data_IF_307491319894
#
_entry.id   IF_307491319894
#
_cell.length_a   1.000
_cell.length_b   1.000
_cell.length_c   1.000
_cell.angle_alpha   90.00
_cell.angle_beta   90.00
_cell.angle_gamma   90.00
#
_symmetry.space_group_name_H-M   'P 1'
#
loop_
_entity.id
_entity.type
_entity.pdbx_description
1 polymer ?
#
# COMPACT_ATOMS: atom_id res chain seq x y z
N UNK A 1 63.98 -1.13 40.60
CA UNK A 1 63.03 -1.81 40.87
C UNK A 1 62.24 -1.65 41.94
N UNK A 2 61.49 -0.10 41.64
CA UNK A 2 59.88 0.47 42.55
C UNK A 2 59.08 1.22 41.46
N UNK A 3 58.79 1.00 40.58
CA UNK A 3 58.22 1.79 39.60
C UNK A 3 56.79 0.87 39.12
N UNK A 4 57.02 -0.66 39.44
CA UNK A 4 55.67 -1.08 39.21
C UNK A 4 54.70 -1.91 40.06
N UNK A 5 54.71 -1.10 41.32
CA UNK A 5 53.72 -1.58 42.41
C UNK A 5 52.43 -0.53 42.47
N UNK A 6 52.82 0.51 42.33
CA UNK A 6 52.02 1.85 42.28
C UNK A 6 51.02 1.74 41.13
N UNK A 7 51.01 1.25 39.61
CA UNK A 7 50.10 1.04 38.81
C UNK A 7 49.44 -0.42 38.92
N UNK A 8 49.16 -0.82 39.29
CA UNK A 8 48.49 -2.67 40.21
C UNK A 8 47.81 -1.73 41.10
N UNK A 9 47.46 -1.14 42.19
CA UNK A 9 47.11 -0.87 43.13
C UNK A 9 45.99 0.28 42.72
N UNK A 10 45.65 1.20 41.83
CA UNK A 10 45.22 1.87 41.27
C UNK A 10 43.91 1.33 40.31
N UNK A 11 44.63 0.78 39.56
CA UNK A 11 43.46 -0.41 38.82
C UNK A 11 42.52 -1.73 39.57
N UNK A 12 42.62 -2.18 40.48
CA UNK A 12 41.40 -2.72 41.24
C UNK A 12 41.09 -1.74 42.15
N UNK A 13 41.56 -0.26 42.75
CA UNK A 13 40.33 0.89 43.11
C UNK A 13 39.64 0.89 42.36
N UNK A 14 39.45 0.85 40.92
CA UNK A 14 38.56 1.92 40.15
C UNK A 14 37.78 0.50 39.83
N UNK A 15 38.20 -0.38 39.59
CA UNK A 15 37.28 -1.54 39.63
C UNK A 15 36.16 -1.72 40.81
N UNK A 16 36.93 -1.49 42.11
CA UNK A 16 35.83 -2.05 43.10
C UNK A 16 34.83 -0.86 43.41
N UNK A 17 35.30 0.62 42.62
CA UNK A 17 34.31 1.67 42.23
C UNK A 17 32.73 1.69 41.32
N UNK A 18 33.40 0.79 40.51
CA UNK A 18 31.95 0.22 39.44
C UNK A 18 31.18 -0.53 40.00
N UNK A 19 31.47 -1.43 40.80
CA UNK A 19 30.59 -2.70 41.07
C UNK A 19 29.91 -2.62 42.59
N UNK A 20 30.05 -1.06 42.85
CA UNK A 20 29.03 -0.76 43.71
C UNK A 20 28.04 0.04 43.52
N UNK A 21 27.80 0.34 42.31
CA UNK A 21 26.97 1.74 41.87
C UNK A 21 25.47 1.22 41.05
N UNK A 22 25.47 -0.32 41.44
CA UNK A 22 24.33 -1.35 40.76
C UNK A 22 22.68 -1.13 41.80
N UNK A 23 23.37 -1.26 42.36
CA UNK A 23 21.77 -1.27 43.88
C UNK A 23 21.39 0.21 43.91
N UNK A 24 21.62 0.60 43.53
CA UNK A 24 21.22 2.50 44.00
C UNK A 24 20.12 2.94 43.53
N UNK A 25 20.32 2.37 42.22
CA UNK A 25 18.76 2.98 41.42
C UNK A 25 17.69 2.60 41.15
N UNK A 26 17.26 1.11 42.13
CA UNK A 26 16.31 0.11 42.15
C UNK A 26 15.73 0.63 43.78
N UNK A 27 16.78 1.19 44.38
CA UNK A 27 16.11 1.34 45.71
C UNK A 27 15.07 3.22 45.66
N UNK A 28 16.22 3.99 45.05
CA UNK A 28 15.24 5.03 44.79
C UNK A 28 14.43 5.26 44.55
N UNK A 29 13.43 4.63 43.31
CA UNK A 29 12.60 4.26 42.95
C UNK A 29 11.71 3.72 43.70
N UNK A 30 11.81 2.46 44.59
CA UNK A 30 10.90 1.94 44.86
C UNK A 30 10.57 2.67 46.56
N UNK A 31 11.80 4.01 46.93
CA UNK A 31 11.09 4.32 48.11
C UNK A 31 10.30 5.88 47.18
N UNK A 32 10.59 6.13 46.44
CA UNK A 32 9.52 7.37 45.80
C UNK A 32 8.45 6.80 45.36
N UNK A 33 7.80 6.01 45.04
CA UNK A 33 6.65 4.97 44.49
C UNK A 33 5.74 4.62 45.76
N UNK A 34 6.66 4.10 46.93
CA UNK A 34 5.92 3.25 47.91
C UNK A 34 4.74 4.02 48.74
N UNK A 35 4.92 5.20 49.06
CA UNK A 35 4.26 5.92 49.74
C UNK A 35 3.16 6.13 48.99
N UNK A 36 2.72 6.55 47.80
CA UNK A 36 1.64 5.86 46.87
C UNK A 36 0.62 4.75 46.73
N UNK A 37 2.05 3.91 46.72
CA UNK A 37 1.07 2.15 46.69
C UNK A 37 0.51 2.60 48.18
N UNK A 38 1.10 2.49 49.01
CA UNK A 38 0.88 2.16 50.96
C UNK A 38 -0.61 2.45 51.01
N UNK A 39 -0.61 4.17 50.23
CA UNK A 39 -2.30 4.98 50.85
C UNK A 39 -3.02 4.82 49.74
N UNK A 40 -3.21 3.97 48.66
CA UNK A 40 -3.96 4.27 47.60
C UNK A 40 -4.16 3.34 46.51
N UNK A 41 -3.16 1.87 46.78
CA UNK A 41 -2.86 0.73 45.68
C UNK A 41 -3.21 -0.27 46.40
N UNK A 42 -2.63 -0.34 47.42
CA UNK A 42 -2.68 -1.78 47.91
C UNK A 42 -3.47 -2.52 48.03
N UNK A 43 -4.93 -1.78 48.99
CA UNK A 43 -5.78 -2.65 49.39
C UNK A 43 -6.81 -3.09 48.11
N UNK A 44 -6.55 -2.99 47.10
CA UNK A 44 -7.38 -3.48 45.79
C UNK A 44 -6.07 -4.47 45.02
N UNK A 45 -4.50 -4.29 44.97
CA UNK A 45 -3.90 -4.53 44.36
C UNK A 45 -2.71 -5.72 45.29
N UNK A 46 -2.98 -6.31 45.91
CA UNK A 46 -2.16 -7.00 47.09
C UNK A 46 -2.30 -8.21 47.17
N UNK A 47 -1.62 -9.39 47.84
CA UNK A 47 -2.02 -11.10 47.29
C UNK A 47 -3.13 -11.60 47.47
N UNK A 48 -3.77 -11.33 48.30
CA UNK A 48 -5.45 -11.79 48.86
C UNK A 48 -6.64 -10.97 47.96
N UNK A 49 -6.47 -10.12 46.85
CA UNK A 49 -7.26 -9.74 46.10
C UNK A 49 -7.07 -10.47 44.55
N UNK A 50 -8.20 -10.62 43.74
CA UNK A 50 -8.26 -11.27 43.09
C UNK A 50 -8.51 -10.19 41.85
N UNK A 51 -7.16 -9.59 41.57
CA UNK A 51 -7.19 -8.43 40.50
C UNK A 51 -5.60 -9.43 39.54
N UNK A 52 -5.47 -8.91 38.20
CA UNK A 52 -4.67 -9.46 37.61
C UNK A 52 -2.99 -8.47 38.21
N UNK A 53 -3.38 -7.68 38.67
CA UNK A 53 -2.18 -6.89 38.95
C UNK A 53 -1.73 -6.98 40.41
N UNK A 54 -0.61 -7.38 40.75
CA UNK A 54 -0.33 -7.59 42.58
C UNK A 54 0.69 -6.89 42.89
N UNK A 55 1.07 -5.47 43.40
CA UNK A 55 1.81 -4.80 43.23
C UNK A 55 3.04 -5.04 44.21
N UNK A 56 3.07 -6.42 45.27
CA UNK A 56 3.70 -6.86 46.28
C UNK A 56 4.73 -7.71 45.47
N UNK A 57 4.44 -8.01 44.68
CA UNK A 57 5.10 -9.34 43.50
C UNK A 57 5.60 -8.60 42.23
N UNK A 58 4.98 -7.27 41.71
CA UNK A 58 5.86 -6.60 40.24
C UNK A 58 7.48 -6.48 41.11
N UNK A 59 7.88 -6.79 40.02
CA UNK A 59 9.52 -6.56 40.15
C UNK A 59 9.79 -5.20 39.65
N UNK A 60 11.01 -4.36 40.19
CA UNK A 60 11.71 -3.27 39.72
C UNK A 60 12.75 -3.38 39.06
N UNK A 61 12.97 -4.23 38.13
CA UNK A 61 13.80 -3.86 37.23
C UNK A 61 13.51 -3.63 36.16
N UNK A 62 13.48 -2.63 35.98
CA UNK A 62 12.84 -2.27 34.75
C UNK A 62 13.88 -2.47 33.30
N UNK A 63 15.06 -3.26 33.39
CA UNK A 63 15.59 -3.70 32.26
C UNK A 63 14.68 -5.29 31.61
N UNK A 64 14.10 -5.67 32.74
CA UNK A 64 13.47 -6.65 32.17
C UNK A 64 12.30 -5.85 31.03
N UNK A 65 11.50 -6.74 29.87
CA UNK A 65 10.83 -6.05 29.03
C UNK A 65 9.46 -6.30 29.54
N UNK A 66 8.58 -7.21 30.68
CA UNK A 66 7.78 -7.35 31.55
C UNK A 66 7.22 -6.36 32.61
N UNK A 67 8.61 -6.55 33.35
CA UNK A 67 8.44 -5.45 34.29
C UNK A 67 8.38 -4.21 34.05
N UNK A 68 8.92 -3.55 32.78
CA UNK A 68 9.24 -2.58 32.46
C UNK A 68 7.78 -2.23 31.34
N UNK A 69 7.01 -2.76 31.07
CA UNK A 69 5.29 -2.66 30.06
C UNK A 69 4.36 -2.69 31.78
N UNK A 70 4.22 -3.37 32.63
CA UNK A 70 3.91 -2.97 33.79
C UNK A 70 3.71 -1.70 34.41
N UNK A 71 4.75 -1.11 34.73
CA UNK A 71 5.27 0.03 35.15
C UNK A 71 4.65 1.17 34.39
N UNK A 72 4.85 0.92 33.01
CA UNK A 72 4.55 1.77 31.75
C UNK A 72 2.75 2.12 31.92
N UNK A 73 1.71 1.12 31.73
CA UNK A 73 0.65 0.57 32.86
C UNK A 73 0.17 1.23 33.87
N UNK A 74 0.81 1.06 34.78
CA UNK A 74 0.27 1.76 35.46
C UNK A 74 0.42 3.26 35.95
N UNK A 75 2.03 3.64 35.41
CA UNK A 75 1.98 4.89 35.20
C UNK A 75 0.60 5.38 34.24
N UNK A 76 0.38 5.27 32.83
CA UNK A 76 -0.72 5.32 32.24
C UNK A 76 -2.00 5.85 32.99
N UNK A 77 -2.67 4.65 33.79
CA UNK A 77 -3.76 4.35 35.21
C UNK A 77 -3.84 5.56 35.63
N UNK A 78 -2.71 5.93 36.60
CA UNK A 78 -2.11 6.47 37.51
C UNK A 78 -2.63 7.91 37.14
N UNK A 79 -2.01 8.73 36.23
CA UNK A 79 -1.16 9.62 35.39
C UNK A 79 -2.85 10.15 34.77
N UNK A 80 -3.38 9.44 34.05
CA UNK A 80 -4.88 9.56 33.34
C UNK A 80 -5.78 9.95 34.22
N UNK A 81 -5.55 9.05 35.63
CA UNK A 81 -6.37 9.64 37.06
C UNK A 81 -7.88 8.39 36.84
N UNK A 82 -7.52 7.48 35.71
CA UNK A 82 -8.51 6.15 35.81
C UNK A 82 -8.09 5.28 37.26
N UNK A 83 -7.14 5.21 37.82
CA UNK A 83 -6.20 4.64 39.28
C UNK A 83 -6.61 5.88 39.96
N UNK A 84 -7.03 5.64 41.38
CA UNK A 84 -7.76 5.16 41.80
C UNK A 84 -8.91 5.08 40.95
N UNK A 85 -9.83 4.00 41.56
CA UNK A 85 -11.48 4.49 40.84
C UNK A 85 -11.95 5.15 40.97
N UNK A 86 -12.95 6.25 40.50
CA UNK A 86 -13.82 7.65 41.43
C UNK A 86 -14.53 7.28 42.76
N UNK A 87 -14.73 5.89 43.16
CA UNK A 87 -15.59 5.50 43.96
C UNK A 87 -14.50 5.55 45.28
N UNK A 88 -13.30 5.58 44.88
CA UNK A 88 -12.30 5.49 46.00
C UNK A 88 -11.35 6.98 46.52
N UNK A 89 -10.93 6.79 47.48
CA UNK A 89 -9.77 8.21 48.63
C UNK A 89 -9.03 8.15 47.33
N UNK A 90 -9.14 9.47 46.62
CA UNK A 90 -7.42 10.03 45.73
C UNK A 90 -6.66 10.33 46.76
N UNK A 91 -5.32 10.12 45.95
CA UNK A 91 -4.15 9.91 47.09
C UNK A 91 -3.92 11.61 47.28
N UNK A 92 -2.51 12.05 48.17
CA UNK A 92 -2.72 13.57 48.34
C UNK A 92 -1.97 14.11 46.97
N UNK A 93 -2.20 15.06 46.83
CA UNK A 93 -1.43 15.56 45.31
C UNK A 93 0.06 15.26 45.08
N UNK A 94 0.72 16.00 45.86
CA UNK A 94 2.12 15.94 46.24
C UNK A 94 2.73 15.11 46.46
N UNK A 95 2.09 13.94 46.96
CA UNK A 95 2.55 12.53 47.20
C UNK A 95 2.37 11.56 45.31
N UNK A 96 1.46 11.88 45.13
CA UNK A 96 1.26 11.25 43.72
C UNK A 96 2.01 12.09 42.37
N UNK A 97 2.27 13.67 42.31
CA UNK A 97 3.01 13.74 41.39
C UNK A 97 4.58 13.26 41.57
N UNK A 98 4.96 13.15 42.86
CA UNK A 98 6.10 13.47 42.62
C UNK A 98 6.38 11.72 42.77
N UNK A 99 5.57 10.61 42.64
CA UNK A 99 5.46 9.07 42.69
C UNK A 99 5.59 9.41 40.84
N UNK A 100 4.96 10.36 39.95
CA UNK A 100 4.52 9.83 38.85
C UNK A 100 5.87 10.38 38.25
N UNK A 101 6.51 11.57 38.49
CA UNK A 101 7.80 12.00 38.58
C UNK A 101 8.59 11.75 38.11
N UNK A 102 9.19 10.74 39.18
CA UNK A 102 9.67 9.62 39.37
C UNK A 102 10.17 8.51 39.01
N UNK A 103 8.80 7.69 38.56
CA UNK A 103 8.86 6.92 38.11
C UNK A 103 8.77 7.07 36.22
N UNK A 104 7.97 8.12 35.74
CA UNK A 104 8.70 8.74 34.34
C UNK A 104 9.96 9.07 34.17
N UNK A 105 11.03 9.54 35.08
CA UNK A 105 11.99 9.63 34.78
C UNK A 105 13.08 7.83 34.61
N UNK A 106 12.36 7.48 35.93
CA UNK A 106 13.25 5.92 35.50
C UNK A 106 12.53 4.69 34.31
N UNK A 107 11.57 5.64 33.73
CA UNK A 107 10.80 4.58 32.53
C UNK A 107 11.75 5.20 31.67
N UNK A 108 11.86 6.72 31.33
CA UNK A 108 12.71 6.89 30.44
C UNK A 108 14.16 6.84 30.58
N UNK A 109 14.71 7.09 31.54
CA UNK A 109 16.10 6.67 31.45
C UNK A 109 16.28 4.82 31.11
N UNK A 110 15.80 4.06 31.85
CA UNK A 110 15.42 2.20 31.21
C UNK A 110 15.27 2.70 29.68
N UNK A 111 14.29 2.94 29.38
CA UNK A 111 14.04 3.51 28.14
C UNK A 111 15.49 3.59 27.20
N UNK A 112 15.57 4.98 27.46
CA UNK A 112 17.34 5.57 26.74
C UNK A 112 18.61 4.41 26.90
N UNK A 113 18.47 4.17 28.18
CA UNK A 113 19.95 2.42 28.40
C UNK A 113 19.43 1.28 27.38
N UNK A 114 18.09 0.80 26.95
CA UNK A 114 17.64 0.25 26.20
C UNK A 114 18.16 0.41 24.53
N UNK A 115 17.73 1.75 24.26
CA UNK A 115 18.11 2.17 22.75
C UNK A 115 19.86 2.46 22.64
N UNK A 116 20.18 2.74 23.42
CA UNK A 116 21.83 2.73 23.66
C UNK A 116 22.67 1.17 23.72
N UNK A 117 22.31 0.62 24.33
CA UNK A 117 22.55 -0.72 23.92
C UNK A 117 21.90 -2.02 22.97
N UNK A 118 20.83 -1.31 22.42
CA UNK A 118 20.14 -2.21 21.44
C UNK A 118 20.78 -1.51 19.88
N UNK A 119 21.22 0.11 20.05
CA UNK A 119 21.31 0.33 19.28
C UNK A 119 19.98 1.25 18.33
N UNK A 120 20.11 1.80 17.26
CA UNK A 120 18.89 1.67 16.33
C UNK A 120 18.19 0.81 16.17
N UNK A 121 17.16 1.34 15.35
CA UNK A 121 16.34 0.43 15.04
C UNK A 121 16.75 -0.64 13.89
N UNK A 122 17.01 -2.02 13.73
CA UNK A 122 17.12 -2.70 12.80
C UNK A 122 16.94 -1.78 11.24
N UNK A 123 17.60 -2.00 10.29
CA UNK A 123 17.01 -2.18 8.98
C UNK A 123 16.45 -2.77 8.67
N UNK A 124 15.17 -2.35 8.38
CA UNK A 124 14.17 -2.62 7.87
C UNK A 124 14.23 -2.71 6.45
N UNK A 125 14.09 -3.89 5.53
CA UNK A 125 13.36 -3.94 3.90
C UNK A 125 12.32 -3.13 3.45
N UNK A 126 12.47 -2.79 2.42
CA UNK A 126 11.18 -1.97 1.78
C UNK A 126 10.00 -3.21 1.74
N UNK A 127 9.09 -2.49 2.37
CA UNK A 127 7.97 -3.62 1.40
C UNK A 127 7.53 -3.91 -0.13
N UNK A 128 6.77 -4.55 -0.55
CA UNK A 128 6.73 -4.36 -2.27
C UNK A 128 6.15 -3.18 -2.37
N UNK A 129 5.00 -2.99 -1.82
CA UNK A 129 4.55 -1.91 -2.12
C UNK A 129 5.43 -0.66 -2.38
N UNK A 130 6.04 -0.72 -1.42
CA UNK A 130 7.22 0.56 -0.86
C UNK A 130 8.35 0.27 -1.81
N UNK A 131 8.76 -0.63 -1.93
CA UNK A 131 9.41 -0.97 -3.35
C UNK A 131 8.90 -0.64 -4.84
N UNK A 132 8.32 -1.13 -5.10
CA UNK A 132 7.01 -0.75 -6.20
C UNK A 132 7.09 1.17 -6.25
N UNK A 133 6.61 2.07 -5.54
CA UNK A 133 6.80 3.22 -5.87
C UNK A 133 7.58 3.78 -5.51
N UNK A 134 9.02 3.18 -4.82
CA UNK A 134 10.45 3.88 -5.16
C UNK A 134 11.08 3.76 -6.15
N UNK A 135 10.73 2.89 -7.14
CA UNK A 135 10.88 2.54 -8.40
C UNK A 135 10.32 3.45 -9.01
N UNK A 136 8.82 3.41 -9.34
CA UNK A 136 8.29 4.34 -9.90
C UNK A 136 8.30 5.83 -9.98
N UNK A 137 8.60 6.45 -8.69
CA UNK A 137 9.19 7.91 -8.05
C UNK A 137 10.33 8.02 -8.85
N UNK A 138 11.23 7.11 -8.87
CA UNK A 138 12.47 7.25 -9.32
C UNK A 138 12.93 7.57 -10.60
N UNK A 139 12.46 6.64 -11.38
CA UNK A 139 12.50 6.32 -12.59
C UNK A 139 11.20 6.44 -13.85
N UNK A 140 10.19 7.30 -13.10
CA UNK A 140 8.98 7.83 -13.78
C UNK A 140 8.33 6.68 -14.87
N UNK A 141 7.90 5.77 -14.15
CA UNK A 141 7.52 4.30 -14.28
C UNK A 141 6.42 3.96 -13.93
N UNK A 142 5.54 3.24 -14.24
CA UNK A 142 4.17 2.74 -13.63
C UNK A 142 3.70 1.36 -13.62
N UNK A 143 4.95 0.42 -14.26
CA UNK A 143 4.41 -0.94 -14.11
C UNK A 143 4.12 -2.11 -13.13
N UNK A 144 3.26 -2.78 -13.05
CA UNK A 144 3.60 -3.30 -11.87
C UNK A 144 4.82 -4.43 -11.33
N UNK A 145 5.73 -4.05 -10.64
CA UNK A 145 6.40 -4.34 -9.99
C UNK A 145 6.86 -5.05 -9.07
N UNK A 146 5.41 -4.96 -7.64
CA UNK A 146 4.89 -5.49 -6.57
C UNK A 146 4.88 -6.95 -6.58
N UNK A 147 4.22 -7.39 -7.87
CA UNK A 147 3.88 -9.04 -8.43
C UNK A 147 4.89 -9.72 -8.51
N UNK A 148 6.08 -9.37 -8.89
CA UNK A 148 7.46 -9.96 -8.93
C UNK A 148 8.08 -10.09 -7.51
N UNK A 149 7.72 -9.42 -6.72
CA UNK A 149 8.19 -9.86 -5.35
C UNK A 149 7.69 -10.85 -4.23
N UNK A 150 8.27 -11.40 -3.58
CA UNK A 150 7.54 -12.29 -2.77
C UNK A 150 6.51 -11.69 -1.31
N UNK A 151 5.13 -12.76 -1.19
CA UNK A 151 4.51 -11.88 -0.49
C UNK A 151 4.93 -11.34 0.71
N UNK A 152 4.57 -10.73 1.48
CA UNK A 152 4.66 -10.16 2.96
C UNK A 152 4.97 -11.03 4.06
N UNK A 153 5.30 -11.53 5.06
CA UNK A 153 5.38 -12.32 6.40
C UNK A 153 3.96 -11.99 6.99
N UNK A 154 2.92 -12.86 7.38
CA UNK A 154 1.66 -12.84 7.76
C UNK A 154 1.38 -13.09 9.45
N UNK A 155 2.84 -12.65 9.76
CA UNK A 155 3.15 -13.31 11.21
C UNK A 155 3.16 -11.91 12.21
N UNK A 156 2.74 -10.64 11.58
CA UNK A 156 2.42 -9.78 12.56
C UNK A 156 1.38 -9.09 12.12
N UNK A 157 1.00 -7.91 12.70
CA UNK A 157 -0.42 -7.14 12.52
C UNK A 157 0.49 -6.27 11.01
N UNK A 158 1.38 -5.86 11.46
CA UNK A 158 1.83 -4.71 10.49
C UNK A 158 3.16 -5.52 9.73
N UNK A 159 2.54 -5.36 8.17
CA UNK A 159 4.34 -5.27 7.54
C UNK A 159 5.53 -4.86 7.35
N UNK A 160 5.00 -3.90 8.02
CA UNK A 160 6.70 -2.22 7.93
C UNK A 160 7.32 -3.10 9.84
N UNK A 161 7.50 -4.26 10.66
CA UNK A 161 7.38 -4.48 11.26
C UNK A 161 9.17 -4.88 11.45
N UNK A 162 10.17 -4.30 11.53
CA UNK A 162 12.14 -4.76 10.97
C UNK A 162 12.11 -6.56 11.71
N UNK A 163 11.72 -6.49 12.81
CA UNK A 163 11.78 -8.04 13.43
C UNK A 163 11.12 -8.74 12.46
N UNK A 164 10.07 -8.81 11.88
CA UNK A 164 9.84 -9.89 11.34
C UNK A 164 10.08 -9.78 9.37
N UNK A 165 10.79 -8.63 8.67
CA UNK A 165 11.42 -8.44 7.79
C UNK A 165 12.42 -9.39 7.37
N UNK A 166 12.62 -10.56 7.74
CA UNK A 166 13.94 -11.50 6.79
C UNK A 166 13.94 -10.85 5.58
N UNK A 167 15.26 -10.95 5.26
CA UNK A 167 15.52 -10.94 3.86
C UNK A 167 16.64 -12.63 3.40
N UNK A 168 15.70 -13.38 2.21
CA UNK A 168 16.44 -13.97 1.56
C UNK A 168 17.10 -13.96 0.39
N UNK A 169 17.70 -15.30 -0.57
CA UNK A 169 18.05 -15.13 -1.28
C UNK A 169 17.22 -14.71 -2.83
N UNK A 170 15.80 -15.14 -1.87
CA UNK A 170 14.77 -15.38 -3.14
C UNK A 170 14.65 -13.62 -3.30
N UNK A 171 14.21 -13.24 -2.40
CA UNK A 171 13.81 -11.51 -1.72
C UNK A 171 15.09 -11.03 -2.43
N UNK A 172 16.88 -11.06 -2.37
CA UNK A 172 17.24 -10.58 -3.45
C UNK A 172 17.19 -10.56 -5.12
N UNK A 173 17.03 -11.74 -5.42
CA UNK A 173 16.87 -12.22 -6.45
C UNK A 173 15.14 -11.77 -7.08
N UNK A 174 14.55 -11.19 -6.61
CA UNK A 174 12.93 -10.96 -7.03
C UNK A 174 13.47 -9.22 -7.17
N UNK A 175 14.53 -8.60 -6.09
CA UNK A 175 14.23 -7.23 -6.08
C UNK A 175 14.97 -7.02 -7.56
N UNK A 176 16.40 -7.77 -7.54
CA UNK A 176 17.16 -7.39 -8.95
C UNK A 176 16.28 -7.93 -10.21
N UNK A 177 15.35 -8.64 -10.12
CA UNK A 177 14.58 -8.89 -11.17
C UNK A 177 13.54 -8.05 -11.95
N UNK A 178 13.22 -7.43 -10.17
CA UNK A 178 11.98 -6.01 -10.80
C UNK A 178 12.87 -5.01 -10.88
N UNK A 179 13.93 -4.47 -10.61
CA UNK A 179 15.20 -3.31 -10.83
C UNK A 179 15.25 -3.59 -12.67
N UNK A 180 15.64 -4.51 -12.82
CA UNK A 180 15.61 -4.45 -14.22
C UNK A 180 14.86 -4.65 -15.14
N UNK A 181 13.48 -4.98 -15.20
CA UNK A 181 12.10 -4.58 -15.64
C UNK A 181 12.13 -3.35 -15.42
N UNK A 182 12.03 -2.50 -14.13
CA UNK A 182 12.36 -1.09 -14.35
C UNK A 182 12.86 -0.16 -15.04
N UNK A 183 14.28 -0.58 -15.19
CA UNK A 183 15.27 -0.02 -16.06
C UNK A 183 14.67 -0.45 -17.86
N UNK A 184 14.33 -1.50 -18.02
CA UNK A 184 13.73 -2.29 -19.44
C UNK A 184 12.11 -1.20 -19.74
N UNK A 185 11.63 -0.68 -18.60
CA UNK A 185 10.28 0.39 -18.56
C UNK A 185 10.75 1.36 -18.98
N UNK A 186 12.10 1.94 -18.10
CA UNK A 186 12.53 3.46 -18.42
C UNK A 186 13.33 3.69 -19.67
N UNK A 187 13.79 2.70 -20.73
CA UNK A 187 14.93 2.86 -21.81
C UNK A 187 13.95 2.83 -22.52
N UNK A 188 13.70 3.43 -23.34
CA UNK A 188 12.91 3.79 -24.86
C UNK A 188 13.47 4.40 -25.56
N UNK A 189 14.06 3.56 -26.46
CA UNK A 189 14.89 4.03 -28.14
C UNK A 189 14.62 3.37 -29.23
N UNK A 190 13.23 2.96 -28.80
CA UNK A 190 12.70 2.38 -30.46
C UNK A 190 11.59 3.57 -30.98
N UNK A 191 11.69 3.63 -32.77
CA UNK A 191 11.11 4.79 -32.92
C UNK A 191 9.88 5.15 -31.77
N UNK A 192 9.65 6.70 -32.32
CA UNK A 192 8.29 7.28 -32.02
C UNK A 192 7.10 6.32 -32.60
N UNK A 193 6.30 6.53 -31.70
CA UNK A 193 4.71 5.59 -32.20
C UNK A 193 4.36 6.67 -32.72
N UNK A 194 3.14 6.18 -33.70
CA UNK A 194 1.78 7.35 -34.08
C UNK A 194 1.42 7.53 -32.65
N UNK A 195 0.97 9.32 -32.63
CA UNK A 195 0.47 9.54 -31.37
C UNK A 195 -1.08 9.73 -31.68
N UNK A 196 -1.81 9.78 -32.96
CA UNK A 196 -3.02 10.36 -33.49
C UNK A 196 -4.10 9.45 -32.48
N UNK A 197 -5.00 10.42 -31.94
CA UNK A 197 -5.93 9.54 -31.27
C UNK A 197 -6.91 8.75 -32.03
N UNK A 198 -7.13 7.36 -31.16
CA UNK A 198 -7.21 6.08 -32.40
C UNK A 198 -8.88 6.12 -31.49
N UNK A 199 -9.89 6.40 -32.54
CA UNK A 199 -10.81 6.30 -32.28
C UNK A 199 -11.34 4.90 -32.39
N UNK A 200 -12.19 4.53 -31.25
CA UNK A 200 -13.03 3.01 -31.49
C UNK A 200 -14.45 3.09 -31.66
N UNK A 201 -14.67 2.61 -32.97
CA UNK A 201 -16.15 2.14 -33.28
C UNK A 201 -16.60 0.92 -32.61
N UNK A 202 -17.13 0.81 -31.41
CA UNK A 202 -17.70 -0.18 -30.86
C UNK A 202 -18.68 -0.83 -31.76
N UNK A 203 -20.00 -0.28 -32.31
CA UNK A 203 -20.54 -0.34 -32.73
C UNK A 203 -20.61 -1.48 -34.00
N UNK A 204 -19.62 -0.95 -34.64
CA UNK A 204 -19.08 -1.79 -36.34
C UNK A 204 -17.73 -2.53 -36.08
N UNK A 205 -17.45 -2.28 -34.77
CA UNK A 205 -16.32 -2.48 -34.50
C UNK A 205 -15.76 -4.75 -34.97
N UNK A 206 -15.29 -5.10 -35.88
CA UNK A 206 -14.97 -6.79 -36.41
C UNK A 206 -15.65 -7.62 -35.61
N UNK A 207 -14.90 -7.52 -34.36
CA UNK A 207 -14.55 -8.50 -33.11
C UNK A 207 -16.47 -8.52 -32.31
N UNK A 208 -17.07 -7.51 -32.46
CA UNK A 208 -17.83 -7.18 -31.74
C UNK A 208 -19.53 -7.97 -32.69
N UNK A 209 -18.89 -8.01 -33.98
CA UNK A 209 -19.86 -8.16 -34.89
C UNK A 209 -20.33 -9.75 -34.51
N UNK A 210 -19.65 -9.94 -34.07
CA UNK A 210 -19.35 -11.95 -33.33
C UNK A 210 -20.36 -12.43 -32.55
N UNK A 211 -20.26 -10.80 -31.74
CA UNK A 211 -21.28 -11.02 -30.19
C UNK A 211 -22.34 -10.65 -30.86
N UNK A 212 -22.59 -9.77 -31.46
CA UNK A 212 -23.76 -9.33 -31.62
C UNK A 212 -25.05 -10.00 -32.53
N UNK A 213 -24.13 -11.13 -33.27
CA UNK A 213 -25.04 -12.14 -33.80
C UNK A 213 -25.95 -13.83 -33.02
N UNK A 214 -25.30 -13.37 -31.80
CA UNK A 214 -25.55 -14.32 -30.60
C UNK A 214 -26.46 -13.05 -29.58
N UNK A 215 -27.04 -12.22 -29.91
CA UNK A 215 -27.82 -11.11 -29.39
C UNK A 215 -28.96 -11.60 -28.83
N UNK A 216 -29.26 -12.51 -29.89
CA UNK A 216 -31.09 -13.10 -30.17
C UNK A 216 -31.10 -14.61 -29.46
N UNK A 217 -29.48 -15.09 -28.48
CA UNK A 217 -29.73 -16.25 -28.24
C UNK A 217 -29.75 -16.15 -26.51
N UNK A 218 -31.01 -17.20 -26.09
CA UNK A 218 -30.53 -17.58 -24.76
C UNK A 218 -29.04 -17.70 -24.51
N UNK A 219 -28.27 -17.35 -23.42
CA UNK A 219 -27.35 -17.65 -23.28
C UNK A 219 -26.24 -16.78 -24.37
N UNK A 220 -26.46 -16.05 -24.86
CA UNK A 220 -25.66 -16.19 -26.53
C UNK A 220 -24.38 -14.77 -25.77
N UNK A 221 -25.10 -13.33 -25.32
CA UNK A 221 -23.95 -12.62 -24.80
C UNK A 221 -24.97 -11.63 -23.81
N UNK A 222 -24.42 -10.93 -23.27
CA UNK A 222 -24.79 -10.04 -22.64
C UNK A 222 -24.41 -8.66 -22.66
N UNK A 223 -24.13 -8.39 -24.18
CA UNK A 223 -23.95 -6.74 -24.95
C UNK A 223 -24.94 -6.52 -26.14
N UNK A 224 -25.75 -5.30 -26.44
CA UNK A 224 -26.26 -5.34 -27.44
C UNK A 224 -25.95 -4.25 -28.09
N UNK A 225 -26.04 -4.45 -29.41
CA UNK A 225 -25.82 -3.40 -30.69
C UNK A 225 -26.80 -2.32 -30.82
N UNK A 226 -26.69 -1.04 -31.11
CA UNK A 226 -27.71 0.04 -31.25
C UNK A 226 -27.07 0.64 -32.35
N UNK A 227 -27.77 1.80 -33.18
CA UNK A 227 -27.12 2.10 -34.09
C UNK A 227 -25.85 2.86 -33.82
N UNK A 228 -25.36 3.64 -33.01
CA UNK A 228 -24.44 4.48 -32.47
C UNK A 228 -23.69 4.35 -31.30
N UNK A 229 -23.74 3.25 -30.64
CA UNK A 229 -23.98 2.54 -28.74
C UNK A 229 -23.62 1.17 -28.94
N UNK A 230 -22.79 0.61 -28.44
CA UNK A 230 -22.71 -0.77 -27.70
C UNK A 230 -23.13 -0.70 -26.59
N UNK A 231 -24.33 -1.33 -26.19
CA UNK A 231 -24.88 -1.63 -24.31
C UNK A 231 -23.98 -2.13 -24.05
N UNK A 232 -24.00 -2.83 -22.51
CA UNK A 232 -23.40 -3.86 -21.59
C UNK A 232 -24.20 -4.15 -20.31
N UNK A 233 -24.47 -5.07 -20.36
CA UNK A 233 -25.83 -5.40 -19.54
C UNK A 233 -24.59 -6.26 -17.86
N UNK A 234 -23.96 -6.50 -17.82
CA UNK A 234 -23.04 -6.89 -16.93
C UNK A 234 -21.30 -6.24 -17.11
N UNK A 235 -20.62 -7.16 -15.80
CA UNK A 235 -19.59 -6.56 -15.07
C UNK A 235 -18.24 -7.42 -16.07
N UNK A 236 -18.73 -8.32 -16.90
CA UNK A 236 -17.69 -9.22 -17.03
C UNK A 236 -16.86 -8.55 -18.54
N UNK A 237 -15.71 -8.81 -18.34
CA UNK A 237 -14.56 -7.72 -19.23
C UNK A 237 -14.59 -8.50 -20.23
N UNK A 238 -14.32 -9.73 -20.86
CA UNK A 238 -14.11 -10.41 -21.85
C UNK A 238 -15.02 -9.76 -23.62
N UNK A 239 -15.72 -9.40 -23.66
CA UNK A 239 -16.60 -8.45 -24.37
C UNK A 239 -16.03 -7.19 -24.75
N UNK A 240 -15.26 -6.16 -23.73
CA UNK A 240 -15.00 -4.50 -24.18
C UNK A 240 -13.11 -5.01 -23.88
N UNK A 241 -12.51 -5.84 -23.50
CA UNK A 241 -11.61 -5.82 -23.49
C UNK A 241 -10.67 -5.52 -24.41
N UNK A 242 -9.91 -4.51 -24.45
CA UNK A 242 -9.04 -3.81 -25.67
C UNK A 242 -8.25 -4.84 -26.53
N UNK A 243 -7.55 -5.71 -25.95
CA UNK A 243 -6.61 -6.56 -26.33
C UNK A 243 -7.48 -7.76 -27.62
N UNK A 244 -8.71 -8.13 -27.32
CA UNK A 244 -10.01 -8.70 -27.78
C UNK A 244 -10.20 -8.12 -28.91
N UNK A 245 -9.98 -6.44 -29.40
CA UNK A 245 -10.48 -5.59 -30.22
C UNK A 245 -9.45 -5.23 -30.78
N UNK A 246 -7.71 -5.91 -30.47
CA UNK A 246 -6.22 -5.65 -31.33
C UNK A 246 -5.92 -4.62 -31.04
N UNK A 247 -6.32 -3.97 -29.27
CA UNK A 247 -5.84 -2.91 -29.48
C UNK A 247 -4.78 -2.98 -27.96
N UNK A 248 -3.76 -3.00 -28.70
CA UNK A 248 -2.38 -3.37 -27.44
C UNK A 248 -1.12 -2.22 -26.98
N UNK A 249 -0.81 -2.15 -25.90
CA UNK A 249 -0.06 -1.21 -25.60
C UNK A 249 1.12 -1.56 -25.85
N UNK A 250 1.89 -1.04 -26.99
CA UNK A 250 3.29 -1.49 -27.56
C UNK A 250 4.62 -0.54 -26.94
N UNK A 251 3.79 0.64 -26.38
CA UNK A 251 4.98 1.52 -25.37
C UNK A 251 4.26 1.70 -24.13
N UNK A 252 5.64 1.26 -23.27
CA UNK A 252 5.00 1.59 -21.61
C UNK A 252 5.08 3.67 -21.59
N UNK A 253 3.86 3.44 -21.10
CA UNK A 253 3.50 5.16 -20.85
C UNK A 253 2.19 5.73 -20.28
N UNK A 254 2.32 7.02 -20.01
CA UNK A 254 0.95 7.07 -19.79
C UNK A 254 0.19 7.69 -21.24
N UNK A 255 -1.34 6.82 -20.75
CA UNK A 255 -2.48 6.67 -21.82
C UNK A 255 -3.36 7.50 -21.45
N UNK A 256 -4.69 8.10 -22.43
CA UNK A 256 -5.67 8.80 -22.23
C UNK A 256 -6.99 8.21 -22.52
N UNK A 257 -7.66 7.29 -21.83
CA UNK A 257 -9.00 6.99 -22.37
C UNK A 257 -10.34 7.59 -22.35
N UNK A 258 -10.67 8.58 -23.42
CA UNK A 258 -11.93 8.74 -23.31
C UNK A 258 -13.25 8.09 -23.80
N UNK A 259 -14.31 8.07 -23.34
CA UNK A 259 -15.81 7.74 -23.44
C UNK A 259 -16.95 8.54 -23.17
N UNK A 260 -18.01 8.11 -24.33
CA UNK A 260 -18.39 8.77 -24.19
C UNK A 260 -19.69 7.97 -24.18
N UNK A 261 -20.99 7.95 -22.91
CA UNK A 261 -21.38 6.97 -22.23
C UNK A 261 -22.69 7.84 -21.52
N UNK A 262 -23.77 6.71 -21.49
CA UNK A 262 -24.84 7.14 -20.67
C UNK A 262 -25.51 5.75 -20.20
N UNK A 263 -26.31 5.93 -19.13
CA UNK A 263 -27.36 4.91 -18.48
C UNK A 263 -28.16 4.68 -19.16
N UNK A 264 -28.23 3.05 -19.94
CA UNK A 264 -29.66 2.85 -20.57
C UNK A 264 -30.54 2.05 -20.17
N UNK A 265 -31.68 2.27 -20.81
CA UNK A 265 -32.83 1.41 -20.03
C UNK A 265 -33.22 1.87 -18.10
N UNK A 266 -32.13 2.71 -17.56
CA UNK A 266 -32.41 3.02 -15.85
C UNK A 266 -33.34 3.99 -15.81
N UNK A 267 -33.64 3.83 -14.49
CA UNK A 267 -34.74 4.85 -13.92
C UNK A 267 -33.53 5.86 -12.85
N UNK A 268 -32.21 5.71 -12.37
CA UNK A 268 -31.84 6.10 -11.42
C UNK A 268 -30.01 6.27 -12.15
N UNK A 269 -29.34 7.14 -11.74
CA UNK A 269 -27.96 6.86 -12.65
C UNK A 269 -27.04 5.59 -12.50
N UNK A 270 -26.20 5.16 -13.27
CA UNK A 270 -25.68 4.17 -13.14
C UNK A 270 -24.09 4.45 -12.95
N UNK A 271 -23.33 3.43 -12.38
CA UNK A 271 -22.35 3.79 -12.28
C UNK A 271 -21.53 3.02 -13.60
N UNK A 272 -20.10 4.18 -14.59
CA UNK A 272 -19.98 3.31 -14.99
C UNK A 272 -18.17 3.29 -14.60
N UNK A 273 -17.32 2.09 -15.14
CA UNK A 273 -16.29 2.02 -14.81
C UNK A 273 -15.04 1.22 -15.98
N UNK A 274 -13.61 1.97 -15.69
CA UNK A 274 -12.73 1.35 -16.52
C UNK A 274 -11.67 0.86 -15.69
N UNK A 275 -11.81 -0.16 -16.32
CA UNK A 275 -10.38 -1.16 -15.49
C UNK A 275 -9.30 -1.49 -16.17
N UNK A 276 -7.88 -1.33 -16.05
CA UNK A 276 -6.94 -2.17 -16.31
C UNK A 276 -6.50 -3.22 -15.79
N UNK A 277 -6.04 -4.43 -16.61
CA UNK A 277 -6.18 -5.67 -16.45
C UNK A 277 -4.65 -6.20 -17.18
N UNK A 278 -4.16 -7.45 -17.09
CA UNK A 278 -2.58 -7.44 -18.02
C UNK A 278 -2.98 -9.08 -18.41
N UNK A 279 -2.35 -9.51 -19.60
CA UNK A 279 -2.63 -10.81 -20.18
C UNK A 279 -1.86 -11.95 -19.60
N UNK A 280 -1.00 -11.67 -18.50
CA UNK A 280 -0.75 -12.69 -16.98
C UNK A 280 -1.15 -12.68 -16.74
N UNK A 281 -2.49 -12.28 -16.19
CA UNK A 281 -3.58 -13.01 -15.25
C UNK A 281 -3.28 -11.55 -13.96
N UNK A 282 -4.83 -11.61 -13.60
CA UNK A 282 -4.32 -11.60 -11.97
C UNK A 282 -4.32 -10.10 -11.43
N UNK A 283 -4.65 -9.31 -12.36
CA UNK A 283 -4.68 -7.94 -11.83
C UNK A 283 -5.86 -7.35 -12.46
N UNK A 284 -6.72 -6.67 -11.90
CA UNK A 284 -8.34 -6.21 -12.00
C UNK A 284 -8.17 -4.46 -11.18
N UNK A 285 -7.74 -3.81 -11.76
CA UNK A 285 -7.33 -2.60 -11.24
C UNK A 285 -8.52 -1.09 -11.75
N UNK A 286 -9.40 -0.59 -10.63
CA UNK A 286 -10.08 0.11 -11.47
C UNK A 286 -9.68 1.19 -11.10
N UNK A 287 -9.16 2.11 -12.66
CA UNK A 287 -8.86 3.37 -13.19
C UNK A 287 -9.67 4.06 -12.90
N UNK A 288 -11.26 4.40 -12.84
CA UNK A 288 -11.75 5.01 -12.89
C UNK A 288 -13.37 5.17 -13.67
N UNK A 289 -14.14 5.58 -12.36
CA UNK A 289 -15.51 5.50 -11.87
C UNK A 289 -16.19 6.77 -12.26
N UNK A 290 -17.67 6.20 -12.21
CA UNK A 290 -18.40 8.19 -12.87
C UNK A 290 -19.45 7.43 -12.97
N UNK A 291 -20.61 8.37 -12.08
CA UNK A 291 -22.27 8.00 -12.14
C UNK A 291 -22.63 8.69 -13.89
N UNK A 292 -23.03 7.80 -14.51
CA UNK A 292 -23.90 8.21 -16.12
C UNK A 292 -25.65 8.16 -15.49
N UNK A 293 -26.38 9.75 -15.94
CA UNK A 293 -27.32 9.60 -16.19
C UNK A 293 -27.97 8.86 -17.21
N UNK A 294 -29.52 8.56 -17.02
CA UNK A 294 -30.62 8.08 -18.11
C UNK A 294 -30.33 8.94 -19.28
N UNK A 295 -30.00 8.27 -20.35
CA UNK A 295 -30.45 8.95 -21.55
C UNK A 295 -29.72 10.05 -21.82
N UNK A 296 -28.72 11.03 -20.97
CA UNK A 296 -27.44 11.80 -21.49
C UNK A 296 -26.31 11.49 -21.44
N UNK A 297 -26.08 11.50 -22.72
CA UNK A 297 -24.41 11.26 -22.95
C UNK A 297 -23.61 12.16 -22.67
N UNK A 298 -22.44 11.66 -21.42
CA UNK A 298 -21.72 12.29 -20.48
C UNK A 298 -20.11 11.54 -21.18
N UNK A 299 -19.28 12.72 -21.14
CA UNK A 299 -18.12 12.79 -21.66
C UNK A 299 -17.16 11.89 -20.35
N UNK A 300 -16.58 11.10 -20.37
CA UNK A 300 -15.71 10.59 -19.17
C UNK A 300 -14.22 10.76 -19.47
N UNK A 301 -13.22 10.50 -19.08
CA UNK A 301 -11.78 10.77 -19.34
C UNK A 301 -11.09 10.09 -17.99
N UNK A 302 -9.93 9.35 -18.56
CA UNK A 302 -8.73 8.62 -17.50
C UNK A 302 -7.60 8.67 -17.93
N UNK A 303 -6.77 8.50 -17.54
CA UNK A 303 -5.56 9.46 -17.86
C UNK A 303 -4.16 7.99 -16.58
N UNK A 304 -3.97 7.07 -17.35
CA UNK A 304 -3.40 5.91 -16.54
C UNK A 304 -1.87 5.45 -16.82
N UNK A 305 -0.76 4.70 -16.29
CA UNK A 305 0.10 4.13 -17.05
C UNK A 305 -0.15 2.80 -17.44
N UNK A 306 0.07 2.29 -18.92
CA UNK A 306 0.01 1.11 -19.46
C UNK A 306 1.52 0.85 -19.74
N UNK A 307 1.79 -0.70 -19.59
CA UNK A 307 3.08 -1.42 -20.64
C UNK A 307 2.25 -2.53 -21.15
N UNK A 308 3.54 -3.34 -22.19
CA UNK A 308 2.97 -4.04 -22.71
C UNK A 308 3.02 -5.21 -22.38
N UNK A 309 0.86 -5.71 -22.96
CA UNK A 309 0.73 -6.92 -21.75
C UNK A 309 -0.61 -6.26 -21.11
N UNK A 310 -0.85 -4.71 -21.22
CA UNK A 310 -1.82 -4.78 -20.37
C UNK A 310 -3.28 -4.11 -21.36
N UNK A 311 -3.86 -4.40 -20.79
CA UNK A 311 -5.49 -3.54 -21.50
C UNK A 311 -6.16 -2.94 -20.76
N UNK A 312 -6.98 -2.58 -21.26
CA UNK A 312 -8.72 -1.63 -20.33
C UNK A 312 -9.92 -2.56 -20.87
N UNK A 313 -10.66 -2.60 -20.22
CA UNK A 313 -11.97 -3.05 -19.91
C UNK A 313 -13.15 -2.28 -20.14
N UNK A 314 -14.17 -2.13 -19.77
CA UNK A 314 -15.74 -1.08 -19.64
C UNK A 314 -16.33 -1.98 -19.22
N UNK A 315 -16.86 -1.53 -18.05
CA UNK A 315 -17.95 -2.43 -17.27
C UNK A 315 -19.04 -1.49 -16.23
N UNK A 316 -19.99 -1.44 -16.53
CA UNK A 316 -21.10 -0.92 -15.15
C UNK A 316 -20.54 -1.68 -13.87
N UNK A 317 -21.20 -1.27 -13.02
CA UNK A 317 -21.06 -1.81 -11.54
C UNK A 317 -22.38 -1.36 -11.05
N UNK A 318 -22.92 -1.37 -10.01
CA UNK A 318 -24.32 -1.44 -9.21
C UNK A 318 -25.36 -1.22 -10.14
N UNK A 319 -25.16 -2.52 -11.38
CA UNK A 319 -26.31 -2.87 -11.97
C UNK A 319 -27.17 -3.50 -11.17
N UNK A 320 -28.63 -3.46 -11.15
CA UNK A 320 -29.76 -4.17 -10.81
C UNK A 320 -29.81 -5.90 -11.35
N UNK A 321 -28.73 -6.06 -11.98
CA UNK A 321 -29.17 -7.61 -12.83
C UNK A 321 -27.93 -8.33 -11.49
N UNK A 322 -27.92 -9.45 -11.84
CA UNK A 322 -26.75 -10.47 -11.25
C UNK A 322 -25.41 -10.01 -11.73
N UNK A 323 -24.60 -10.09 -11.09
CA UNK A 323 -23.31 -9.77 -11.22
C UNK A 323 -22.56 -10.75 -12.33
N UNK A 324 -23.27 -11.91 -12.46
CA UNK A 324 -22.97 -12.87 -13.86
C UNK A 324 -23.53 -12.76 -15.08
N UNK A 325 -24.37 -11.58 -15.09
CA UNK A 325 -25.65 -11.26 -15.99
C UNK A 325 -26.34 -12.90 -16.56
N UNK A 326 -26.59 -13.68 -15.57
CA UNK A 326 -27.78 -14.53 -15.60
C UNK A 326 -29.26 -14.19 -16.01
N UNK A 327 -29.68 -12.88 -15.51
CA UNK A 327 -30.78 -12.51 -15.96
C UNK A 327 -30.58 -12.14 -17.58
N UNK A 328 -29.91 -11.45 -17.93
CA UNK A 328 -29.64 -11.23 -19.72
C UNK A 328 -29.63 -12.09 -20.32
N UNK A 329 -28.79 -13.15 -19.88
CA UNK A 329 -28.40 -14.44 -20.42
C UNK A 329 -29.53 -14.97 -20.98
N UNK A 330 -30.62 -14.86 -19.57
CA UNK A 330 -31.75 -16.08 -19.47
C UNK A 330 -32.54 -15.65 -21.01
N UNK A 331 -32.93 -14.41 -21.18
CA UNK A 331 -33.90 -13.49 -22.53
C UNK A 331 -33.00 -13.45 -23.52
N UNK A 332 -31.81 -13.02 -23.42
CA UNK A 332 -30.83 -12.71 -24.41
C UNK A 332 -31.04 -11.00 -24.40
N UNK A 333 -29.57 -10.93 -24.86
CA UNK A 333 -29.17 -8.98 -24.89
C UNK A 333 -30.42 -8.45 -25.80
N UNK A 334 -31.14 -8.63 -26.61
CA UNK A 334 -32.05 -8.13 -27.59
C UNK A 334 -33.28 -7.74 -26.76
N UNK A 335 -33.87 -8.83 -26.16
CA UNK A 335 -35.18 -8.63 -25.51
C UNK A 335 -35.07 -8.33 -23.70
N UNK A 336 -33.58 -8.33 -23.22
CA UNK A 336 -33.64 -8.03 -21.91
C UNK A 336 -34.05 -6.22 -21.64
N UNK A 337 -34.65 -6.11 -21.13
CA UNK A 337 -35.10 -4.70 -20.11
C UNK A 337 -34.85 -4.48 -19.05
N UNK A 338 -33.53 -4.75 -18.55
CA UNK A 338 -33.09 -4.36 -17.07
C UNK A 338 -31.93 -3.16 -17.76
N UNK A 339 -31.68 -2.83 -16.65
CA UNK A 339 -30.50 -1.46 -16.78
C UNK A 339 -29.19 -2.09 -17.62
N UNK A 340 -28.64 -0.97 -18.45
CA UNK A 340 -27.57 -1.15 -18.90
C UNK A 340 -26.42 0.20 -19.01
N UNK A 341 -25.10 0.33 -19.22
CA UNK A 341 -24.49 1.33 -20.16
C UNK A 341 -24.28 1.43 -21.65
N UNK A 342 -24.62 2.27 -21.86
CA UNK A 342 -24.47 2.81 -23.74
C UNK A 342 -23.40 3.41 -23.80
N UNK A 343 -22.23 3.04 -24.62
CA UNK A 343 -21.10 3.77 -25.28
C UNK A 343 -21.05 3.80 -26.49
N UNK A 344 -21.24 5.69 -26.28
CA UNK A 344 -21.31 5.60 -28.15
C UNK A 344 -19.66 6.02 -28.70
N UNK A 345 -19.04 6.53 -28.09
CA UNK A 345 -17.67 6.72 -28.54
C UNK A 345 -16.31 6.33 -27.88
N UNK A 346 -15.41 6.07 -27.97
CA UNK A 346 -13.54 5.85 -27.43
C UNK A 346 -13.09 6.13 -27.96
N UNK A 347 -12.03 6.83 -27.71
CA UNK A 347 -10.53 7.48 -27.98
C UNK A 347 -9.78 7.04 -27.13
N UNK A 348 -8.73 6.20 -27.35
CA UNK A 348 -7.59 5.65 -27.12
C UNK A 348 -6.69 7.03 -27.43
N UNK A 349 -5.60 7.75 -26.75
CA UNK A 349 -4.70 9.08 -27.10
C UNK A 349 -3.32 8.25 -26.14
N UNK A 350 -2.03 8.15 -26.73
CA UNK A 350 -1.05 8.19 -26.46
C UNK A 350 0.10 7.51 -26.80
N UNK A 351 1.20 7.29 -26.49
CA UNK A 351 1.92 7.86 -25.23
C UNK A 351 1.88 9.03 -25.04
N UNK A 352 1.34 9.58 -24.30
CA UNK A 352 1.29 10.89 -23.54
C UNK A 352 2.38 11.53 -23.68
N UNK A 353 3.38 11.71 -24.12
CA UNK A 353 5.10 11.88 -23.93
C UNK A 353 5.25 12.92 -25.00
N UNK A 354 5.10 14.06 -24.17
CA UNK A 354 5.60 15.68 -24.74
C UNK A 354 7.06 15.37 -26.27
N UNK A 355 8.33 14.52 -25.58
CA UNK A 355 9.19 14.22 -26.47
C UNK A 355 9.55 12.79 -26.98
N UNK A 356 10.54 12.98 -27.23
CA UNK A 356 11.08 11.57 -27.69
C UNK A 356 12.12 11.95 -27.82
N UNK A 357 13.28 10.51 -27.00
CA UNK A 357 12.87 9.16 -26.10
C UNK A 357 12.19 10.04 -25.22
N UNK A 358 11.22 9.27 -24.44
CA UNK A 358 10.68 9.98 -23.43
C UNK A 358 11.23 10.52 -22.20
N UNK A 359 11.06 11.32 -21.20
CA UNK A 359 11.75 12.07 -20.48
C UNK A 359 12.59 11.22 -19.24
N UNK A 360 11.77 10.26 -18.66
CA UNK A 360 12.43 9.11 -18.17
C UNK A 360 13.66 8.53 -18.69
N UNK A 361 13.56 8.30 -20.12
CA UNK A 361 15.01 7.96 -20.59
C UNK A 361 15.77 8.91 -20.49
N UNK A 362 15.54 10.22 -20.62
CA UNK A 362 16.59 11.09 -20.57
C UNK A 362 16.95 11.73 -19.18
N UNK A 363 16.72 11.19 -18.13
CA UNK A 363 17.03 11.56 -16.86
C UNK A 363 17.53 10.64 -16.51
N UNK A 364 17.34 9.10 -16.92
CA UNK A 364 18.30 7.89 -16.66
C UNK A 364 19.47 7.97 -17.36
N UNK A 365 19.81 8.67 -18.48
CA UNK A 365 20.85 8.42 -19.18
C UNK A 365 21.94 9.89 -19.24
N UNK A 366 21.14 10.78 -18.87
CA UNK A 366 21.73 11.96 -18.06
C UNK A 366 22.67 12.62 -19.71
N UNK A 367 23.39 13.33 -19.43
CA UNK A 367 23.28 14.38 -20.83
C UNK A 367 23.98 13.64 -21.95
N UNK A 368 23.53 12.67 -22.26
CA UNK A 368 23.96 11.88 -23.67
C UNK A 368 22.94 12.51 -24.68
N UNK A 369 23.80 12.44 -25.96
CA UNK A 369 22.83 12.80 -27.48
C UNK A 369 22.20 11.41 -27.76
N UNK A 370 21.07 11.39 -28.26
CA UNK A 370 20.46 11.14 -29.09
C UNK A 370 20.15 11.13 -30.51
N UNK A 371 20.53 9.75 -31.20
CA UNK A 371 20.73 10.16 -32.50
C UNK A 371 20.02 9.10 -33.21
N UNK A 372 18.34 9.68 -33.93
CA UNK A 372 17.83 9.18 -34.80
C UNK A 372 18.50 8.06 -35.67
N UNK A 373 18.34 6.65 -35.74
CA UNK A 373 18.80 6.28 -36.81
C UNK A 373 17.98 5.78 -38.06
N UNK A 374 17.96 5.46 -38.94
CA UNK A 374 17.79 5.07 -40.15
C UNK A 374 16.03 4.60 -40.15
N UNK A 375 16.02 3.80 -39.26
CA UNK A 375 14.56 3.24 -39.04
C UNK A 375 14.08 3.67 -37.53
N UNK A 376 14.31 5.11 -37.33
CA UNK A 376 13.67 5.60 -36.48
C UNK A 376 14.11 5.15 -35.15
N UNK A 377 14.80 4.13 -34.57
CA UNK A 377 15.64 4.17 -33.61
C UNK A 377 16.54 5.12 -33.05
N UNK A 378 16.65 5.18 -31.66
CA UNK A 378 17.31 5.84 -31.15
C UNK A 378 18.69 5.43 -31.02
N UNK A 379 20.21 5.86 -31.03
CA UNK A 379 21.12 5.44 -30.38
C UNK A 379 21.71 6.21 -29.69
N UNK A 380 22.46 6.17 -29.04
CA UNK A 380 22.52 6.64 -27.76
C UNK A 380 24.25 6.95 -28.03
N UNK A 381 24.88 8.21 -28.20
CA UNK A 381 26.48 8.62 -28.87
C UNK A 381 27.24 8.67 -27.25
N UNK A 382 27.94 8.53 -27.09
CA UNK A 382 29.21 8.50 -25.96
C UNK A 382 29.76 9.38 -26.69
N UNK A 383 30.31 10.53 -25.57
CA UNK A 383 31.37 11.39 -26.05
C UNK A 383 32.72 11.00 -26.00
#
# INVERSE_FOLDING_TARGET
RCAGLALKMNQFLTIALLFFALPIYGQAFKEAWAPLVEASCIDCHDANTDTPLNLEKIGHDLSDPNTFRQWVEIFDQVDSGEMPPKKKKRPDRVIKNKALATLHQHLRDASLAKLIKEGRAPVRRLTRTEYEYTLHDLLGIGGDLASKLPPESTTSTFDTIAADQGISTIHIRSYLAAADQAIDETIELRPRPDLEPRLIDYPNHPYLQMWFKRELRRGGNTVKRKKDALVIFDDRPHTTQSNNMGIRFKVPGQYRIKAEAHAFQARTPVTFCIYRGNDLGGVRELIGSWQLNPGKPRQVAVEHYFTPGDYFYLAPADLDCDPNGRKVLAVGARDYRGEGVAIRRLTLEGPLEKQWPPERTRDLLGAVEFRAGPRGNYAIVLG
#
